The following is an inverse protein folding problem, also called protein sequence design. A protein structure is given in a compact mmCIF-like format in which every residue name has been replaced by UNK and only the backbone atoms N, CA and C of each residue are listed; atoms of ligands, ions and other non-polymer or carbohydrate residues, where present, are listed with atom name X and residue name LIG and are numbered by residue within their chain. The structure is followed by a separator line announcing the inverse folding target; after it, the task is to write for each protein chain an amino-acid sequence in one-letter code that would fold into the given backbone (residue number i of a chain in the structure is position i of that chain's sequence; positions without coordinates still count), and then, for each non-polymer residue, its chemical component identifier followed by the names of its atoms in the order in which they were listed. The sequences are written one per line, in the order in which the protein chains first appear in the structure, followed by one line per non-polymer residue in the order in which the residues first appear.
data_IF_747926043208
#
_entry.id   IF_747926043208
#
_cell.length_a   1.000
_cell.length_b   1.000
_cell.length_c   1.000
_cell.angle_alpha   90.00
_cell.angle_beta   90.00
_cell.angle_gamma   90.00
#
_symmetry.space_group_name_H-M   'P 1'
#
loop_
_entity.id
_entity.type
_entity.pdbx_description
1 polymer ?
#
# COMPACT_ATOMS: atom_id res chain seq x y z
N UNK A 1 0.95 -8.65 26.10
CA UNK A 1 1.49 -8.75 24.28
C UNK A 1 2.83 -8.97 24.14
N UNK A 2 2.95 -9.44 22.92
CA UNK A 2 4.67 -9.78 23.39
C UNK A 2 4.76 -7.97 22.58
N UNK A 3 6.36 -7.38 22.77
CA UNK A 3 6.42 -6.05 22.41
C UNK A 3 6.42 -6.21 20.89
N UNK A 4 5.51 -5.00 20.27
CA UNK A 4 5.79 -4.23 18.97
C UNK A 4 6.91 -4.22 18.17
N UNK A 5 7.57 -5.46 17.32
CA UNK A 5 8.90 -4.89 16.81
C UNK A 5 8.92 -4.10 15.54
N UNK A 6 10.00 -3.03 15.06
CA UNK A 6 10.21 -2.99 13.37
C UNK A 6 11.69 -2.66 13.65
N UNK A 7 11.87 -3.31 12.59
CA UNK A 7 13.43 -3.62 12.00
C UNK A 7 13.28 -2.15 11.01
N UNK A 8 14.15 -1.45 11.07
CA UNK A 8 14.99 0.03 10.57
C UNK A 8 15.83 -0.47 10.08
N UNK A 9 16.89 0.02 8.39
CA UNK A 9 17.94 0.14 8.01
C UNK A 9 17.81 1.25 7.56
N UNK A 10 19.05 2.03 6.87
CA UNK A 10 19.80 2.82 6.28
C UNK A 10 20.11 1.72 4.72
N UNK A 11 20.28 2.27 3.80
CA UNK A 11 20.53 1.45 2.65
C UNK A 11 20.92 2.57 1.41
N UNK A 12 22.01 1.37 0.95
CA UNK A 12 22.43 2.81 -0.53
C UNK A 12 22.24 1.31 -1.58
N UNK A 13 22.20 1.93 -3.07
CA UNK A 13 21.85 1.45 -4.30
C UNK A 13 22.76 -0.05 -3.84
N UNK A 14 23.95 0.24 -4.12
CA UNK A 14 24.66 -1.07 -3.71
C UNK A 14 24.79 -1.88 -3.24
N UNK A 15 24.08 -1.71 -2.01
CA UNK A 15 23.77 -3.23 -1.24
C UNK A 15 22.43 -3.38 -0.83
N UNK A 16 21.06 -2.75 -1.20
CA UNK A 16 19.89 -2.82 -0.90
C UNK A 16 19.23 -4.21 -1.09
N UNK A 17 19.73 -5.11 -1.90
CA UNK A 17 19.57 -6.46 -2.06
C UNK A 17 19.80 -7.21 -0.92
N UNK A 18 20.77 -7.01 -0.46
CA UNK A 18 21.35 -7.69 1.20
C UNK A 18 21.02 -7.03 2.42
N UNK A 19 20.83 -5.63 1.50
CA UNK A 19 20.32 -4.98 3.17
C UNK A 19 18.84 -5.40 2.97
N UNK A 20 17.44 -5.61 2.45
CA UNK A 20 16.60 -6.66 2.60
C UNK A 20 16.47 -7.81 3.51
N UNK A 21 17.44 -8.56 3.21
CA UNK A 21 17.72 -10.10 3.40
C UNK A 21 17.86 -9.44 5.18
N UNK A 22 18.44 -8.69 5.53
CA UNK A 22 19.14 -8.05 6.67
C UNK A 22 17.87 -7.32 7.68
N UNK A 23 17.45 -6.92 6.71
CA UNK A 23 16.44 -6.07 7.17
C UNK A 23 14.79 -7.30 7.75
N UNK A 24 14.91 -8.35 6.78
CA UNK A 24 13.97 -9.34 7.34
C UNK A 24 14.00 -10.18 8.53
N UNK A 25 15.59 -10.14 8.33
CA UNK A 25 16.06 -11.22 9.37
C UNK A 25 16.26 -10.83 10.79
N UNK A 26 16.40 -9.42 10.87
CA UNK A 26 16.17 -8.37 12.34
C UNK A 26 14.90 -8.62 12.39
N UNK A 27 13.75 -8.48 11.27
CA UNK A 27 12.25 -8.17 11.78
C UNK A 27 11.56 -9.57 12.32
N UNK A 28 12.42 -10.78 12.23
CA UNK A 28 12.30 -12.34 12.27
C UNK A 28 10.69 -12.89 11.73
N UNK A 29 10.92 -11.91 10.38
CA UNK A 29 10.08 -12.32 9.26
C UNK A 29 8.93 -13.78 9.64
N UNK A 30 9.91 -14.85 9.47
CA UNK A 30 9.59 -15.96 9.59
C UNK A 30 8.82 -16.58 10.37
N UNK A 31 8.52 -16.00 11.49
CA UNK A 31 7.64 -16.05 12.38
C UNK A 31 5.87 -15.76 12.51
N UNK A 32 6.39 -15.07 11.40
CA UNK A 32 5.10 -14.61 10.91
C UNK A 32 4.59 -14.27 9.17
N UNK A 33 5.61 -15.67 8.78
CA UNK A 33 4.92 -15.85 7.48
C UNK A 33 5.64 -17.54 7.28
N UNK A 34 4.32 -18.26 7.74
CA UNK A 34 4.92 -20.17 7.45
C UNK A 34 4.70 -20.14 6.15
N UNK A 35 6.12 -21.20 6.25
CA UNK A 35 6.74 -21.46 4.80
C UNK A 35 5.92 -22.65 3.88
N UNK A 36 4.99 -23.01 5.14
CA UNK A 36 3.58 -24.21 4.14
C UNK A 36 2.36 -23.31 3.78
N UNK A 37 2.71 -22.43 3.84
CA UNK A 37 1.15 -21.62 3.37
C UNK A 37 1.94 -20.91 1.60
N UNK A 38 0.40 -20.31 0.94
CA UNK A 38 1.43 -19.30 0.09
C UNK A 38 1.24 -18.34 0.56
N UNK A 39 1.85 -17.31 -0.08
CA UNK A 39 2.06 -15.76 0.31
C UNK A 39 1.88 -15.27 -0.96
N UNK A 40 1.04 -14.26 -0.52
CA UNK A 40 0.25 -13.13 -1.55
C UNK A 40 2.08 -11.65 -1.46
N UNK A 41 2.26 -11.65 -2.54
CA UNK A 41 2.91 -10.43 -2.39
C UNK A 41 2.15 -9.25 -2.93
N UNK A 42 1.48 -8.46 -1.89
CA UNK A 42 0.37 -7.06 -2.43
C UNK A 42 1.64 -6.12 -2.47
N UNK A 43 1.58 -5.94 -4.26
CA UNK A 43 2.38 -4.94 -4.28
C UNK A 43 1.57 -3.65 -4.53
N UNK A 44 2.20 -2.71 -4.39
CA UNK A 44 1.46 -1.52 -4.23
C UNK A 44 1.71 -0.51 -5.93
N UNK A 45 0.40 -0.59 -7.00
CA UNK A 45 0.62 0.16 -7.76
C UNK A 45 -0.37 1.89 -7.33
N UNK A 46 0.46 2.58 -7.12
CA UNK A 46 -0.60 3.86 -7.08
C UNK A 46 -0.59 4.78 -7.97
N UNK A 47 -0.24 4.55 -9.13
CA UNK A 47 -0.15 5.04 -10.48
C UNK A 47 0.74 4.66 -12.06
N UNK A 48 -0.51 4.50 -13.09
CA UNK A 48 0.08 4.06 -14.12
C UNK A 48 1.51 4.71 -14.83
N UNK A 49 2.06 5.42 -14.56
CA UNK A 49 3.30 6.21 -14.51
C UNK A 49 3.91 6.42 -13.52
N UNK A 50 5.49 5.90 -14.12
CA UNK A 50 6.73 5.85 -13.29
C UNK A 50 6.58 7.27 -12.49
N UNK A 51 6.42 7.28 -10.88
CA UNK A 51 7.05 8.42 -10.36
C UNK A 51 7.52 8.12 -8.87
N UNK A 52 8.60 8.46 -8.87
CA UNK A 52 9.46 7.99 -7.31
C UNK A 52 8.61 8.00 -6.34
N UNK A 53 8.56 7.08 -5.13
CA UNK A 53 8.09 7.13 -4.13
C UNK A 53 6.45 6.84 -4.46
N UNK A 54 5.89 6.69 -5.40
CA UNK A 54 4.62 6.23 -5.47
C UNK A 54 4.06 5.12 -5.49
N UNK A 55 4.93 3.77 -6.19
CA UNK A 55 4.47 2.70 -6.00
C UNK A 55 5.69 1.58 -5.63
N UNK A 56 5.53 0.37 -5.40
CA UNK A 56 6.34 -0.54 -4.64
C UNK A 56 7.61 -0.55 -5.67
N UNK A 57 9.05 -0.19 -5.67
CA UNK A 57 10.09 -0.70 -6.43
C UNK A 57 10.63 -1.27 -6.55
N UNK A 58 11.50 -1.70 -7.79
CA UNK A 58 12.06 -3.18 -8.14
C UNK A 58 13.03 -3.89 -7.57
N UNK A 59 13.98 -3.18 -6.67
CA UNK A 59 14.61 -3.74 -5.15
C UNK A 59 13.94 -3.73 -4.51
N UNK A 60 13.05 -3.69 -4.02
CA UNK A 60 12.31 -4.15 -2.90
C UNK A 60 11.60 -5.51 -3.03
N UNK A 61 10.94 -5.79 -4.29
CA UNK A 61 10.36 -6.91 -4.56
C UNK A 61 11.64 -8.24 -4.59
N UNK A 62 12.56 -7.61 -5.46
CA UNK A 62 13.88 -8.49 -5.42
C UNK A 62 14.90 -8.68 -4.67
N UNK A 63 15.31 -7.70 -3.65
CA UNK A 63 15.99 -8.21 -2.64
C UNK A 63 14.68 -9.45 -1.54
N UNK A 64 13.44 -8.89 -1.67
CA UNK A 64 12.44 -9.70 -0.57
C UNK A 64 12.53 -11.17 -1.01
N UNK A 65 12.26 -11.35 -2.27
CA UNK A 65 11.92 -12.36 -3.44
C UNK A 65 12.91 -13.04 -3.09
N UNK A 66 14.18 -12.76 -3.69
CA UNK A 66 15.40 -13.47 -3.55
C UNK A 66 15.38 -13.83 -1.86
N UNK A 67 15.29 -12.98 -0.78
CA UNK A 67 15.93 -13.71 0.25
C UNK A 67 14.44 -15.03 0.86
N UNK A 68 13.33 -14.52 0.54
CA UNK A 68 12.03 -15.57 0.51
C UNK A 68 12.56 -16.73 -0.15
N UNK A 69 13.52 -16.75 -1.07
CA UNK A 69 13.91 -18.23 -2.04
C UNK A 69 15.27 -18.84 -1.52
N UNK A 70 16.44 -17.63 -0.80
CA UNK A 70 17.52 -18.14 -0.51
C UNK A 70 16.86 -19.00 0.95
N UNK A 71 15.97 -18.39 1.93
CA UNK A 71 15.25 -18.98 3.25
C UNK A 71 14.77 -20.49 2.81
N UNK A 72 14.76 -20.95 1.78
CA UNK A 72 13.89 -22.11 1.57
C UNK A 72 12.40 -21.84 1.31
N UNK A 73 11.58 -20.95 1.06
CA UNK A 73 10.59 -20.62 0.79
C UNK A 73 10.03 -21.24 -0.61
N UNK A 74 8.96 -22.16 -1.15
CA UNK A 74 8.94 -22.79 -2.14
C UNK A 74 8.30 -21.62 -3.06
N UNK A 75 8.99 -21.47 -4.56
CA UNK A 75 8.99 -20.61 -5.31
C UNK A 75 6.84 -20.54 -5.68
N UNK A 76 6.58 -22.16 -6.16
CA UNK A 76 4.95 -22.52 -5.98
C UNK A 76 4.68 -22.01 -5.46
N UNK A 77 4.72 -21.49 -4.06
CA UNK A 77 3.88 -20.73 -2.85
C UNK A 77 4.05 -18.88 -2.89
N UNK A 78 4.98 -18.43 -3.72
CA UNK A 78 4.93 -17.03 -3.78
C UNK A 78 3.94 -16.81 -5.07
N UNK A 79 3.37 -15.70 -4.96
CA UNK A 79 2.55 -15.00 -6.20
C UNK A 79 2.78 -13.43 -6.48
N UNK A 80 2.88 -12.72 -6.42
CA UNK A 80 2.63 -10.78 -7.24
C UNK A 80 1.26 -11.22 -6.96
N UNK A 81 1.18 -9.91 -6.24
CA UNK A 81 -0.71 -9.86 -6.65
C UNK A 81 -1.13 -8.15 -6.60
N UNK A 82 -1.75 -8.11 -7.18
CA UNK A 82 -2.28 -6.14 -7.17
C UNK A 82 -3.34 -5.74 -7.54
N UNK A 83 -4.08 -4.90 -7.44
CA UNK A 83 -5.30 -4.88 -8.42
C UNK A 83 -5.34 -3.01 -9.04
N UNK A 84 -6.21 -3.15 -10.34
CA UNK A 84 -6.69 -1.69 -10.74
C UNK A 84 -7.30 -0.85 -9.86
N UNK A 85 -7.51 0.49 -10.26
CA UNK A 85 -8.12 1.23 -9.66
C UNK A 85 -9.11 2.04 -10.85
N UNK A 86 -10.32 2.53 -10.65
CA UNK A 86 -10.85 3.44 -11.72
C UNK A 86 -10.44 4.31 -12.19
N UNK A 87 -9.51 4.76 -11.28
CA UNK A 87 -7.99 6.03 -12.17
C UNK A 87 -6.72 5.29 -12.90
N UNK A 88 -6.70 4.21 -12.23
CA UNK A 88 -4.92 2.98 -12.47
C UNK A 88 -5.18 2.29 -13.13
N UNK A 89 -4.68 2.09 -14.47
CA UNK A 89 -4.31 0.96 -15.06
C UNK A 89 -2.99 0.56 -14.28
N UNK A 90 -3.86 -0.57 -13.73
CA UNK A 90 -2.64 -1.36 -12.95
C UNK A 90 -1.98 -2.16 -13.72
N UNK A 91 -1.65 -3.07 -15.15
CA UNK A 91 -1.13 -3.94 -16.30
C UNK A 91 -0.16 -2.51 -16.84
N UNK A 92 -0.26 -1.53 -16.72
CA UNK A 92 0.59 -0.51 -17.26
C UNK A 92 1.13 0.11 -16.21
N UNK A 93 0.51 -0.08 -14.93
CA UNK A 93 1.67 1.02 -13.86
C UNK A 93 2.65 -0.40 -13.72
N UNK A 94 2.12 -1.70 -13.46
CA UNK A 94 3.49 -2.85 -13.20
C UNK A 94 4.40 -3.05 -13.98
N UNK A 95 4.21 -2.26 -15.22
CA UNK A 95 5.26 -2.81 -16.30
C UNK A 95 6.29 -1.28 -16.47
N UNK A 96 5.56 0.15 -16.35
CA UNK A 96 6.27 1.36 -16.06
C UNK A 96 7.23 1.27 -14.80
N UNK A 97 6.89 1.01 -13.50
CA UNK A 97 7.03 0.73 -12.36
C UNK A 97 8.07 -0.84 -12.30
N UNK A 98 8.57 -1.13 -13.34
CA UNK A 98 9.68 -2.60 -13.40
C UNK A 98 9.28 -3.52 -12.69
N UNK A 99 8.07 -3.63 -11.77
CA UNK A 99 7.22 -4.94 -10.95
C UNK A 99 7.26 -6.32 -11.51
N UNK A 100 6.88 -5.59 -13.13
CA UNK A 100 6.25 -7.12 -13.70
C UNK A 100 7.71 -7.70 -14.33
N UNK A 101 8.51 -7.09 -14.61
CA UNK A 101 10.05 -7.92 -14.91
C UNK A 101 10.94 -8.83 -13.70
N UNK A 102 10.69 -8.10 -12.48
CA UNK A 102 10.79 -8.89 -11.67
C UNK A 102 9.85 -9.38 -11.12
N UNK A 103 8.79 -9.60 -11.03
CA UNK A 103 7.87 -10.42 -10.74
C UNK A 103 8.14 -11.78 -11.35
N UNK A 104 7.75 -11.87 -12.52
CA UNK A 104 7.06 -12.52 -13.45
C UNK A 104 8.54 -12.93 -14.67
N UNK A 105 9.11 -11.58 -15.07
CA UNK A 105 10.42 -11.80 -16.01
C UNK A 105 11.68 -12.43 -14.88
N UNK A 106 12.23 -11.79 -14.12
CA UNK A 106 13.68 -12.67 -12.94
C UNK A 106 12.93 -13.74 -12.06
N UNK A 107 11.98 -13.88 -11.61
CA UNK A 107 11.60 -14.94 -10.51
C UNK A 107 10.80 -15.78 -11.15
N UNK A 108 9.30 -15.63 -12.71
CA UNK A 108 8.64 -16.88 -13.06
C UNK A 108 8.03 -16.89 -12.10
N UNK A 109 7.38 -15.95 -11.23
CA UNK A 109 6.38 -15.89 -10.25
C UNK A 109 4.59 -15.65 -10.95
N UNK A 110 3.75 -16.40 -10.43
CA UNK A 110 2.44 -15.94 -11.13
C UNK A 110 2.11 -14.45 -10.58
N UNK A 111 1.55 -13.45 -11.68
CA UNK A 111 1.45 -12.25 -11.27
C UNK A 111 -0.39 -12.20 -11.40
N UNK A 112 -0.97 -11.94 -10.06
CA UNK A 112 -2.62 -11.96 -9.77
C UNK A 112 -3.01 -10.65 -9.73
N UNK A 113 -4.44 -10.39 -11.08
CA UNK A 113 -4.68 -8.68 -10.89
C UNK A 113 -6.17 -9.37 -10.22
N UNK A 114 -6.66 -9.30 -9.14
CA UNK A 114 -7.28 -9.49 -8.39
C UNK A 114 -8.67 -9.27 -8.85
N UNK A 115 -8.72 -7.83 -9.89
CA UNK A 115 -9.93 -7.36 -10.55
C UNK A 115 -10.09 -7.67 -12.14
N UNK A 116 -11.14 -7.79 -11.95
CA UNK A 116 -11.82 -8.04 -13.63
C UNK A 116 -11.54 -6.05 -14.54
N UNK A 117 -11.35 -6.44 -15.73
CA UNK A 117 -11.88 -5.01 -16.10
C UNK A 117 -12.75 -4.47 -16.30
N UNK A 118 -14.17 -5.40 -17.02
CA UNK A 118 -15.26 -4.74 -16.45
C UNK A 118 -15.86 -5.18 -15.31
N UNK A 119 -16.70 -4.52 -14.65
CA UNK A 119 -17.67 -4.78 -13.50
C UNK A 119 -19.06 -5.96 -14.15
N UNK A 120 -18.95 -6.23 -14.93
CA UNK A 120 -20.15 -7.28 -15.69
C UNK A 120 -19.27 -8.62 -14.62
N UNK A 121 -17.99 -8.74 -15.26
CA UNK A 121 -16.83 -10.20 -14.91
C UNK A 121 -16.70 -9.89 -13.52
N UNK A 122 -16.99 -9.34 -12.43
CA UNK A 122 -17.35 -9.45 -10.84
C UNK A 122 -18.24 -10.19 -10.49
N UNK A 123 -19.56 -10.11 -11.20
CA UNK A 123 -20.58 -11.21 -11.18
C UNK A 123 -20.05 -12.61 -11.37
N UNK A 124 -19.70 -12.83 -12.82
CA UNK A 124 -18.97 -13.99 -13.10
C UNK A 124 -18.02 -14.68 -12.14
N UNK A 125 -17.41 -13.64 -10.98
CA UNK A 125 -16.04 -14.24 -10.83
C UNK A 125 -16.80 -14.53 -9.08
N UNK A 126 -18.09 -13.95 -8.76
CA UNK A 126 -18.64 -14.04 -7.33
C UNK A 126 -19.54 -15.69 -8.14
N UNK A 127 -19.92 -16.36 -9.17
CA UNK A 127 -20.74 -17.32 -9.52
C UNK A 127 -19.52 -18.36 -9.51
N UNK A 128 -18.46 -18.30 -10.11
CA UNK A 128 -17.61 -18.78 -9.79
C UNK A 128 -16.77 -19.66 -8.50
N UNK A 129 -17.36 -18.47 -7.55
CA UNK A 129 -16.59 -18.70 -6.14
C UNK A 129 -15.44 -18.37 -6.09
N UNK A 130 -14.59 -17.68 -7.01
CA UNK A 130 -13.53 -16.50 -6.74
C UNK A 130 -13.11 -15.47 -5.71
N UNK A 131 -14.56 -14.71 -6.07
CA UNK A 131 -15.14 -13.75 -4.72
C UNK A 131 -16.08 -14.79 -3.84
N UNK A 132 -15.92 -14.47 -2.83
CA UNK A 132 -17.34 -14.80 -2.14
C UNK A 132 -17.66 -14.10 -0.60
N UNK A 133 -19.11 -13.96 -0.28
CA UNK A 133 -19.45 -12.96 0.68
C UNK A 133 -18.62 -13.83 2.13
N UNK A 134 -18.14 -12.51 2.46
CA UNK A 134 -17.50 -12.86 3.59
C UNK A 134 -18.44 -12.48 4.95
N UNK A 135 -18.51 -12.74 5.73
CA UNK A 135 -19.19 -12.42 7.23
C UNK A 135 -17.73 -12.45 8.52
N UNK A 136 -17.98 -11.12 8.70
CA UNK A 136 -16.43 -11.40 9.90
C UNK A 136 -17.14 -11.54 10.93
N UNK A 137 -15.92 -12.11 11.80
CA UNK A 137 -16.04 -12.88 13.38
C UNK A 137 -16.05 -11.26 14.51
N UNK A 138 -15.16 -10.27 14.08
CA UNK A 138 -15.35 -9.11 14.78
C UNK A 138 -16.15 -8.12 14.45
N UNK A 139 -16.67 -7.07 15.25
CA UNK A 139 -17.37 -6.34 14.81
C UNK A 139 -16.67 -5.15 13.87
N UNK A 140 -16.96 -5.11 12.47
CA UNK A 140 -16.28 -4.00 12.04
C UNK A 140 -16.81 -2.68 12.39
N UNK A 141 -16.14 -1.16 12.25
CA UNK A 141 -16.38 -0.10 12.62
C UNK A 141 -17.91 0.56 11.46
N UNK A 142 -17.19 0.35 9.69
CA UNK A 142 -17.63 0.79 9.23
C UNK A 142 -18.02 0.32 7.91
N UNK A 143 -17.55 -1.17 7.51
CA UNK A 143 -17.82 -1.83 6.03
C UNK A 143 -19.16 -2.22 5.96
N UNK A 144 -20.07 -2.77 7.04
CA UNK A 144 -21.36 -3.31 7.07
C UNK A 144 -22.07 -2.09 6.62
N UNK A 145 -21.99 -0.96 6.63
CA UNK A 145 -22.58 0.54 6.34
C UNK A 145 -22.18 0.97 4.81
N UNK A 146 -21.15 0.71 4.81
CA UNK A 146 -20.28 1.13 3.03
C UNK A 146 -20.57 -0.21 2.41
N UNK A 147 -21.01 -0.88 2.61
CA UNK A 147 -21.68 -2.51 1.57
C UNK A 147 -22.33 -3.16 2.39
N UNK A 148 -23.68 -2.49 2.33
CA UNK A 148 -25.23 -2.89 2.93
C UNK A 148 -25.41 -4.54 2.08
N UNK A 149 -25.03 -4.57 0.79
CA UNK A 149 -25.55 -5.96 0.27
C UNK A 149 -24.47 -6.76 0.68
N UNK A 150 -23.57 -6.61 1.59
CA UNK A 150 -22.70 -7.94 1.91
C UNK A 150 -21.21 -7.15 1.11
N UNK A 151 -20.30 -7.84 2.32
CA UNK A 151 -18.83 -8.21 2.04
C UNK A 151 -18.20 -8.82 0.45
N UNK A 152 -17.56 -8.82 0.03
CA UNK A 152 -16.30 -9.85 -0.62
C UNK A 152 -15.65 -9.71 -0.63
N UNK A 153 -14.83 -10.96 -0.88
CA UNK A 153 -13.19 -10.87 -0.36
C UNK A 153 -12.99 -12.02 -1.49
N UNK A 154 -11.37 -11.94 -2.20
CA UNK A 154 -11.20 -12.77 -2.71
C UNK A 154 -11.05 -13.98 -1.84
N UNK A 155 -11.39 -15.86 -2.70
CA UNK A 155 -11.53 -16.66 -1.69
C UNK A 155 -9.96 -17.30 -1.65
N UNK A 156 -9.03 -16.95 -2.43
CA UNK A 156 -8.22 -17.71 -2.46
C UNK A 156 -6.88 -16.70 -1.32
N UNK A 157 -7.42 -15.79 -0.59
CA UNK A 157 -6.11 -15.41 0.47
C UNK A 157 -6.98 -16.20 1.92
N UNK A 158 -7.91 -17.05 2.21
CA UNK A 158 -8.39 -17.47 3.26
C UNK A 158 -7.27 -18.61 3.71
N UNK A 159 -6.64 -18.42 4.45
CA UNK A 159 -5.30 -19.66 5.10
C UNK A 159 -4.54 -19.35 4.27
N UNK A 160 -4.45 -18.57 3.66
CA UNK A 160 -2.60 -18.12 3.18
C UNK A 160 -2.34 -17.30 3.78
N UNK A 161 -0.95 -16.97 3.18
CA UNK A 161 -0.18 -15.46 3.69
C UNK A 161 -0.28 -14.13 3.46
N UNK A 162 -0.05 -12.83 3.80
CA UNK A 162 -0.28 -11.68 3.05
C UNK A 162 1.43 -11.21 3.44
N UNK A 163 2.24 -10.72 2.14
CA UNK A 163 3.63 -9.73 2.44
C UNK A 163 2.93 -8.19 1.97
N UNK A 164 3.12 -7.41 2.67
CA UNK A 164 2.92 -5.90 2.26
C UNK A 164 3.98 -5.22 1.98
N UNK A 165 3.98 -4.66 0.66
CA UNK A 165 5.01 -3.48 -0.21
C UNK A 165 4.44 -2.81 -0.17
N UNK A 166 4.40 -1.93 1.25
CA UNK A 166 4.30 0.19 0.77
C UNK A 166 5.20 0.61 0.53
N UNK A 167 5.23 2.23 0.40
CA UNK A 167 6.21 3.12 -0.19
C UNK A 167 6.29 4.05 1.25
N UNK A 168 6.31 4.68 1.53
CA UNK A 168 6.44 5.56 2.64
C UNK A 168 6.02 7.29 1.61
N UNK A 169 4.97 7.71 2.03
CA UNK A 169 4.39 8.38 1.41
C UNK A 169 3.93 9.08 2.10
N UNK A 170 3.25 10.69 1.59
CA UNK A 170 1.57 11.18 2.08
C UNK A 170 1.23 11.22 1.25
N UNK A 171 -0.50 11.17 2.30
CA UNK A 171 -1.69 10.95 1.67
C UNK A 171 -3.08 11.89 1.78
N UNK A 172 -3.69 12.25 0.73
CA UNK A 172 -4.08 13.58 1.02
C UNK A 172 -5.68 13.17 1.90
N UNK A 173 -5.75 11.97 2.02
CA UNK A 173 -7.17 11.46 3.02
C UNK A 173 -6.49 11.14 4.25
N UNK A 174 -5.21 10.19 4.65
CA UNK A 174 -5.04 9.77 5.31
C UNK A 174 -3.55 10.00 5.88
N UNK A 175 -3.35 11.06 5.81
CA UNK A 175 -1.97 12.05 5.76
C UNK A 175 -0.71 11.31 5.59
N UNK A 176 -0.95 10.06 5.56
CA UNK A 176 0.28 8.86 5.30
C UNK A 176 -0.68 7.53 4.29
N UNK A 177 0.21 6.73 3.52
CA UNK A 177 -0.62 5.74 3.00
C UNK A 177 0.00 4.37 3.82
N UNK A 178 1.15 3.78 4.28
CA UNK A 178 1.16 3.03 4.87
C UNK A 178 1.10 1.66 4.91
N UNK A 179 0.93 0.50 5.48
CA UNK A 179 0.93 -0.74 5.31
C UNK A 179 -0.45 -1.45 5.20
N UNK A 180 -0.89 -0.47 6.58
CA UNK A 180 -2.52 -0.77 6.60
C UNK A 180 -3.14 -0.49 5.82
N UNK A 181 -2.95 0.54 4.59
CA UNK A 181 -3.46 1.40 3.74
C UNK A 181 -3.66 0.26 2.43
N UNK A 182 -2.62 -0.33 2.25
CA UNK A 182 -1.94 -0.85 1.11
C UNK A 182 -2.78 -2.38 1.00
N UNK A 183 -3.32 -3.38 2.02
CA UNK A 183 -4.93 -3.63 1.83
C UNK A 183 -6.15 -3.38 1.23
N UNK A 184 -5.89 -2.43 1.01
CA UNK A 184 -7.47 -1.33 0.39
C UNK A 184 -7.35 -1.44 -1.32
N UNK A 185 -6.18 -2.35 -1.73
CA UNK A 185 -6.06 -2.34 -2.92
C UNK A 185 -6.15 -4.11 -3.06
N UNK A 186 -6.73 -5.21 -2.34
CA UNK A 186 -6.75 -6.06 -2.17
C UNK A 186 -8.16 -7.17 -1.66
N UNK A 187 -8.22 -6.63 -0.63
CA UNK A 187 -9.60 -6.94 0.13
C UNK A 187 -11.06 -6.78 -0.23
N UNK A 188 -10.65 -5.15 -0.95
CA UNK A 188 -12.07 -4.61 -1.61
C UNK A 188 -12.00 -4.66 -3.03
N UNK A 189 -13.69 -4.91 -3.33
CA UNK A 189 -13.96 -5.09 -4.67
C UNK A 189 -13.86 -3.57 -5.63
N UNK A 190 -14.68 -3.70 -6.55
CA UNK A 190 -14.58 -2.63 -7.57
C UNK A 190 -15.00 -1.68 -6.99
N UNK A 191 -15.93 -1.31 -6.36
CA UNK A 191 -16.68 -0.59 -5.67
C UNK A 191 -16.03 0.33 -4.39
N UNK A 192 -14.93 -0.15 -3.87
CA UNK A 192 -14.09 0.06 -2.93
C UNK A 192 -14.14 1.97 -2.72
N UNK A 193 -14.16 2.75 -3.81
CA UNK A 193 -14.49 3.63 -3.66
C UNK A 193 -15.23 4.49 -2.64
N UNK A 194 -16.43 3.68 -2.45
CA UNK A 194 -17.26 3.95 -1.42
C UNK A 194 -16.65 3.99 0.03
N UNK A 195 -15.76 3.22 0.28
CA UNK A 195 -15.22 3.20 1.57
C UNK A 195 -14.21 4.85 1.87
N UNK A 196 -14.19 5.68 0.79
CA UNK A 196 -13.35 6.75 1.13
C UNK A 196 -14.02 7.93 2.00
N UNK A 197 -14.71 7.82 1.83
CA UNK A 197 -16.19 8.75 3.10
C UNK A 197 -15.46 8.08 4.66
N UNK A 198 -15.26 6.86 4.53
CA UNK A 198 -14.98 6.33 6.17
C UNK A 198 -13.46 5.52 5.97
N UNK A 199 -12.62 6.24 5.44
CA UNK A 199 -11.64 5.52 5.31
C UNK A 199 -10.44 5.27 6.27
N UNK A 200 -10.84 5.95 7.44
CA UNK A 200 -9.48 5.57 8.36
C UNK A 200 -10.31 4.30 9.36
N UNK A 201 -12.00 4.35 9.33
CA UNK A 201 -12.44 3.16 10.48
C UNK A 201 -12.24 1.86 9.01
N UNK A 202 -12.19 1.95 7.80
CA UNK A 202 -12.09 0.70 6.96
C UNK A 202 -10.72 0.03 6.90
N UNK A 203 -9.73 1.38 7.00
CA UNK A 203 -8.39 0.82 7.39
C UNK A 203 -8.39 -0.54 8.76
N UNK A 204 -8.91 -0.14 9.79
CA UNK A 204 -9.07 -0.73 10.73
C UNK A 204 -9.95 -2.12 10.25
N UNK A 205 -10.92 -1.58 9.44
CA UNK A 205 -11.60 -2.80 9.54
C UNK A 205 -10.72 -3.64 8.81
N UNK A 206 -10.29 -3.39 7.45
CA UNK A 206 -9.42 -4.31 6.82
C UNK A 206 -8.50 -5.18 7.37
N UNK A 207 -8.07 -4.33 8.23
CA UNK A 207 -6.79 -5.07 9.20
C UNK A 207 -7.67 -6.04 10.21
N UNK A 208 -8.60 -5.85 10.51
CA UNK A 208 -9.38 -6.90 11.42
C UNK A 208 -9.59 -8.01 10.23
N UNK A 209 -10.04 -8.20 8.95
CA UNK A 209 -10.49 -9.18 8.49
C UNK A 209 -9.05 -9.98 8.04
N UNK A 210 -7.94 -8.97 7.72
CA UNK A 210 -7.06 -9.68 7.44
C UNK A 210 -6.33 -10.69 8.72
N UNK A 211 -6.46 -10.38 10.02
CA UNK A 211 -6.49 -11.38 11.23
C UNK A 211 -6.80 -12.14 11.31
N UNK A 212 -8.54 -12.19 10.71
CA UNK A 212 -9.40 -13.57 10.52
C UNK A 212 -9.05 -14.83 9.56
N UNK A 213 -8.67 -13.78 8.00
CA UNK A 213 -8.61 -15.03 7.02
C UNK A 213 -7.31 -15.30 6.88
N UNK A 214 -6.13 -14.45 7.11
CA UNK A 214 -4.61 -14.68 6.78
C UNK A 214 -3.93 -15.61 8.21
N UNK A 215 -3.09 -16.47 7.77
CA UNK A 215 -2.19 -17.31 8.45
C UNK A 215 -0.75 -16.70 9.14
N UNK A 216 -0.54 -15.39 8.32
CA UNK A 216 0.25 -14.83 8.12
C UNK A 216 0.23 -13.15 7.60
N UNK A 217 0.80 -12.34 8.18
CA UNK A 217 0.79 -10.44 8.09
C UNK A 217 2.02 -10.49 8.22
N UNK A 218 2.78 -9.93 6.87
CA UNK A 218 4.25 -9.47 7.30
C UNK A 218 4.03 -8.02 6.74
N UNK A 219 4.65 -6.94 6.75
CA UNK A 219 5.19 -5.83 6.01
C UNK A 219 6.86 -5.09 5.87
N UNK A 220 6.80 -4.93 4.48
CA UNK A 220 7.92 -4.00 4.18
C UNK A 220 8.13 -2.98 3.71
N UNK A 221 8.53 -1.91 4.33
CA UNK A 221 8.16 -0.84 3.47
C UNK A 221 9.57 -0.16 2.83
N UNK A 222 9.27 0.36 1.97
CA UNK A 222 10.77 1.18 1.12
C UNK A 222 10.40 2.68 1.53
N UNK A 223 11.40 3.08 1.45
CA UNK A 223 11.69 5.00 2.01
C UNK A 223 12.80 4.91 1.42
N UNK A 224 13.38 4.47 0.43
CA UNK A 224 14.35 4.54 -0.40
C UNK A 224 14.23 6.23 -1.25
N UNK A 225 13.05 5.83 -2.10
CA UNK A 225 12.23 7.06 -2.47
C UNK A 225 10.93 7.46 -1.83
N UNK A 226 10.81 8.32 -0.65
CA UNK A 226 9.80 8.58 -0.24
C UNK A 226 8.80 9.93 -0.28
N UNK A 227 7.79 10.07 -0.59
CA UNK A 227 6.76 11.53 -1.17
C UNK A 227 6.18 12.48 -0.15
N UNK A 228 6.68 13.58 -0.41
CA UNK A 228 5.78 14.78 0.62
C UNK A 228 4.83 15.80 -0.21
N UNK A 229 3.60 15.65 0.29
CA UNK A 229 2.44 16.63 -0.29
C UNK A 229 1.19 15.99 -0.49
N UNK A 230 0.98 16.17 -1.94
CA UNK A 230 -0.52 15.96 -2.26
C UNK A 230 -0.38 14.28 -2.66
N UNK A 231 -0.35 13.25 -1.71
CA UNK A 231 0.06 11.97 -2.22
C UNK A 231 -1.06 11.65 -3.04
N UNK A 232 -1.56 10.06 -3.22
CA UNK A 232 0.07 9.57 -3.49
C UNK A 232 0.54 9.72 -4.80
N UNK A 233 0.16 10.67 -5.40
CA UNK A 233 0.53 11.16 -6.95
C UNK A 233 1.29 12.73 -7.05
N UNK A 234 0.75 13.39 -6.89
CA UNK A 234 1.06 14.85 -6.38
C UNK A 234 2.22 15.24 -6.04
N UNK A 235 3.02 14.51 -5.54
CA UNK A 235 4.10 14.36 -4.31
C UNK A 235 5.58 14.98 -4.33
N UNK A 236 6.02 15.49 -3.75
CA UNK A 236 7.43 16.01 -3.77
C UNK A 236 8.27 14.86 -3.57
N UNK A 237 9.28 13.91 -4.18
CA UNK A 237 9.88 12.87 -4.13
C UNK A 237 10.95 13.13 -3.36
N UNK A 238 11.59 12.43 -2.95
CA UNK A 238 12.96 12.72 -1.75
C UNK A 238 13.91 11.70 -1.46
N UNK A 239 15.50 11.17 -1.70
CA UNK A 239 15.69 10.34 -1.73
C UNK A 239 15.93 10.39 0.40
N UNK A 240 15.40 9.40 0.95
CA UNK A 240 15.38 9.40 2.30
C UNK A 240 16.29 7.95 3.10
N UNK A 241 16.54 7.19 2.20
CA UNK A 241 17.41 5.69 2.18
C UNK A 241 17.40 4.93 3.17
N UNK A 242 15.71 4.80 3.32
CA UNK A 242 15.42 4.24 4.96
C UNK A 242 14.89 2.70 4.39
N UNK A 243 14.48 1.61 5.33
CA UNK A 243 13.55 0.57 4.64
C UNK A 243 13.42 -0.07 5.99
N UNK A 244 12.10 -0.42 6.06
CA UNK A 244 11.85 -0.46 7.52
C UNK A 244 10.69 -2.11 6.75
N UNK A 245 10.49 -3.02 8.14
CA UNK A 245 10.18 -4.37 8.11
C UNK A 245 9.27 -4.72 9.72
N UNK A 246 8.50 -5.50 9.67
CA UNK A 246 7.27 -5.30 10.76
C UNK A 246 6.00 -6.78 10.33
N UNK A 247 5.86 -7.15 11.76
CA UNK A 247 4.76 -7.94 11.32
C UNK A 247 3.62 -7.69 12.21
N UNK A 248 3.28 -5.91 12.95
CA UNK A 248 2.65 -5.63 13.44
C UNK A 248 2.48 -4.14 12.14
N UNK A 249 1.33 -4.28 11.45
CA UNK A 249 0.73 -3.34 10.48
C UNK A 249 0.93 -1.92 11.26
N UNK A 250 0.57 -1.77 12.53
CA UNK A 250 0.10 -0.63 13.12
C UNK A 250 1.28 0.42 13.58
N UNK A 251 2.54 -0.83 14.14
CA UNK A 251 3.47 -0.47 14.41
C UNK A 251 4.58 0.16 13.65
N UNK A 252 4.28 -0.33 12.20
CA UNK A 252 4.94 -0.13 11.02
C UNK A 252 4.91 1.15 10.67
N UNK A 253 3.73 1.48 10.63
CA UNK A 253 2.93 2.67 10.16
C UNK A 253 3.48 3.73 10.92
N UNK A 254 3.29 3.44 11.94
CA UNK A 254 3.51 4.37 13.31
C UNK A 254 5.24 4.80 13.55
N UNK A 255 5.90 4.11 13.41
CA UNK A 255 7.95 4.01 13.18
C UNK A 255 7.39 5.41 11.66
N UNK A 256 6.82 4.82 10.82
CA UNK A 256 7.30 5.77 9.23
C UNK A 256 6.43 7.25 9.75
N UNK A 257 4.92 6.96 10.09
CA UNK A 257 4.76 8.39 10.77
C UNK A 257 5.49 9.37 11.48
N UNK A 258 6.10 8.61 12.83
CA UNK A 258 7.33 9.72 13.14
C UNK A 258 8.42 10.47 12.47
N UNK A 259 9.04 9.27 11.76
CA UNK A 259 10.24 9.38 10.77
C UNK A 259 9.68 10.81 9.51
N UNK A 260 8.43 10.78 9.22
CA UNK A 260 7.64 11.81 7.98
C UNK A 260 7.57 13.15 8.89
N UNK A 261 7.63 12.91 10.23
CA UNK A 261 7.34 14.28 11.03
C UNK A 261 6.10 14.41 11.63
N UNK A 262 4.76 13.48 11.69
CA UNK A 262 3.78 13.57 12.04
C UNK A 262 4.08 12.53 13.46
N UNK A 263 3.04 12.94 14.59
CA UNK A 263 2.41 12.20 15.96
C UNK A 263 1.97 11.01 15.27
N UNK A 264 2.02 9.84 15.34
CA UNK A 264 1.61 8.51 15.06
C UNK A 264 -0.20 8.72 15.80
N UNK A 265 -0.02 8.93 16.74
CA UNK A 265 -1.75 8.94 17.53
C UNK A 265 -2.39 9.80 17.44
N UNK A 266 -1.59 10.76 16.49
CA UNK A 266 -2.88 12.34 15.87
C UNK A 266 -3.69 11.59 14.57
N UNK A 267 -2.94 10.53 14.32
CA UNK A 267 -3.60 10.04 12.58
C UNK A 267 -4.45 8.74 13.12
N UNK A 268 -6.01 9.16 12.80
CA UNK A 268 -7.27 8.38 13.20
C UNK A 268 -7.12 6.80 12.75
N UNK A 269 -6.58 6.87 12.11
CA UNK A 269 -6.49 5.25 11.72
C UNK A 269 -5.54 4.05 11.96
N UNK A 270 -4.46 4.62 12.83
CA UNK A 270 -3.41 4.53 13.81
C UNK A 270 -3.77 3.68 15.10
N UNK A 271 -4.28 5.36 15.85
CA UNK A 271 -5.37 5.41 16.91
C UNK A 271 -6.19 4.24 17.04
N UNK A 272 -7.04 4.29 16.05
CA UNK A 272 -8.20 3.26 15.75
C UNK A 272 -7.99 2.06 16.11
N UNK A 273 -6.72 1.84 15.39
CA UNK A 273 -6.20 0.59 14.98
C UNK A 273 -5.31 -0.04 16.61
N UNK A 274 -4.86 0.93 17.08
CA UNK A 274 -4.33 0.99 18.55
C UNK A 274 -5.19 0.27 19.54
N UNK A 275 -6.41 1.35 19.67
CA UNK A 275 -7.52 0.97 20.20
C UNK A 275 -8.29 0.03 20.47
N UNK A 276 -8.21 -0.52 19.29
CA UNK A 276 -8.70 -1.99 19.43
C UNK A 276 -8.02 -3.06 19.09
N UNK A 277 -6.75 -2.80 19.55
CA UNK A 277 -5.72 -3.87 19.47
C UNK A 277 -5.27 -4.38 19.02
N UNK A 278 -5.37 -3.90 17.70
CA UNK A 278 -4.44 -4.61 16.56
C UNK A 278 -2.90 -4.60 16.20
N UNK A 279 -2.86 -3.41 17.30
CA UNK A 279 -1.20 -3.82 17.10
C UNK A 279 -0.84 -2.06 18.02
N UNK A 280 0.61 -1.53 18.26
CA UNK A 280 0.89 -1.02 18.62
C UNK A 280 1.11 0.13 17.63
N UNK A 281 0.15 1.72 18.22
CA UNK A 281 0.37 2.93 17.64
C UNK A 281 0.98 3.85 18.28
N UNK A 282 1.72 3.59 19.64
CA UNK A 282 2.25 4.64 20.62
C UNK A 282 4.29 4.31 20.15
N UNK A 283 4.69 5.52 19.98
CA UNK A 283 5.67 5.41 19.22
C UNK A 283 6.95 4.32 20.29
N UNK A 284 6.62 5.18 21.59
CA UNK A 284 7.80 4.94 22.53
C UNK A 284 7.34 3.08 23.00
N UNK A 285 6.54 2.94 22.72
CA UNK A 285 6.50 1.14 22.97
C UNK A 285 6.87 0.49 21.85
N UNK A 286 6.99 0.88 21.09
CA UNK A 286 7.60 0.37 19.49
C UNK A 286 9.23 -0.45 20.13
N UNK A 287 9.55 -1.43 20.03
CA UNK A 287 11.22 -1.93 19.32
C UNK A 287 11.63 -1.70 18.44
N UNK A 288 12.49 -1.03 18.79
CA UNK A 288 13.10 -0.41 17.05
C UNK A 288 14.54 -1.05 17.05
N UNK A 289 14.46 -1.70 16.30
CA UNK A 289 15.98 -2.84 15.90
C UNK A 289 17.15 -2.21 14.63
N UNK A 290 17.59 -2.11 14.89
CA UNK A 290 18.66 -1.37 13.85
C UNK A 290 19.27 0.19 13.82
N UNK A 291 18.56 1.20 13.06
CA UNK A 291 18.65 2.35 13.14
C UNK A 291 18.15 3.22 13.98
N UNK A 292 18.35 3.87 15.37
CA UNK A 292 17.82 4.47 15.79
C UNK A 292 17.52 6.01 15.12
N UNK A 293 16.19 5.75 15.02
CA UNK A 293 15.26 6.61 14.41
C UNK A 293 14.07 7.55 15.09
N UNK A 294 14.89 7.62 16.68
CA UNK A 294 13.79 8.47 17.32
C UNK A 294 14.33 9.81 17.53
N UNK A 295 15.28 10.54 16.76
CA UNK A 295 15.12 11.72 16.13
C UNK A 295 15.45 12.13 14.91
N UNK A 296 14.78 11.30 14.08
CA UNK A 296 13.75 11.56 12.74
C UNK A 296 13.29 12.05 12.60
N UNK A 297 13.06 13.57 12.08
CA UNK A 297 11.66 14.06 11.29
C UNK A 297 12.26 14.76 9.99
N UNK A 298 11.49 14.44 9.24
CA UNK A 298 11.60 14.91 7.78
C UNK A 298 10.77 16.16 7.54
N UNK A 299 10.18 16.55 8.42
CA UNK A 299 9.06 17.80 8.30
C UNK A 299 8.31 17.63 6.74
N UNK A 300 7.42 16.21 6.43
CA UNK A 300 6.73 16.23 5.83
C UNK A 300 5.38 17.12 6.04
N UNK A 301 4.78 17.03 4.84
CA UNK A 301 3.33 18.18 5.03
C UNK A 301 1.94 17.40 4.12
N UNK A 302 1.20 17.06 4.44
CA UNK A 302 -0.25 16.51 3.77
C UNK A 302 -0.74 17.52 3.26
N UNK A 303 0.10 18.05 2.11
CA UNK A 303 -0.83 19.38 1.26
C UNK A 303 -1.68 18.44 0.05
N UNK A 304 -2.66 19.91 0.22
CA UNK A 304 -4.23 19.59 -0.68
C UNK A 304 -3.58 20.02 -2.39
N UNK A 305 -3.93 19.60 -3.23
CA UNK A 305 -4.05 19.62 -4.52
C UNK A 305 -5.49 20.52 -4.70
N UNK A 306 -5.19 21.17 -6.22
CA UNK A 306 -7.15 20.82 -6.96
C UNK A 306 -7.95 19.88 -6.78
N UNK A 307 -7.29 18.60 -7.04
CA UNK A 307 -8.11 17.91 -7.44
C UNK A 307 -8.24 17.02 -6.24
N UNK A 308 -7.37 16.72 -5.09
CA UNK A 308 -7.69 16.60 -3.53
C UNK A 308 -8.67 17.56 -2.74
N UNK A 309 -8.69 18.68 -2.70
CA UNK A 309 -9.93 19.76 -2.43
C UNK A 309 -11.00 19.42 -3.22
N UNK A 310 -11.14 19.27 -4.11
CA UNK A 310 -12.43 19.16 -4.94
C UNK A 310 -13.21 17.71 -4.13
N UNK A 311 -12.18 16.80 -4.20
CA UNK A 311 -12.67 15.48 -3.92
C UNK A 311 -13.16 15.52 -2.19
N UNK A 312 -12.27 16.40 -1.39
CA UNK A 312 -12.21 16.33 -0.04
C UNK A 312 -13.79 17.15 0.16
N UNK A 313 -14.29 17.99 -0.63
CA UNK A 313 -15.69 18.89 -0.46
C UNK A 313 -16.54 17.67 -0.92
N UNK A 314 -16.40 16.49 -1.75
CA UNK A 314 -17.43 15.53 -2.40
C UNK A 314 -17.45 15.11 -0.52
N UNK A 315 -16.85 14.40 0.07
CA UNK A 315 -16.81 13.58 0.82
C UNK A 315 -16.90 13.84 2.05
N UNK A 316 -16.34 15.73 2.42
CA UNK A 316 -16.73 15.96 3.82
C UNK A 316 -17.33 17.40 3.84
N UNK A 317 -17.57 18.20 2.80
CA UNK A 317 -17.25 19.32 2.44
C UNK A 317 -18.57 19.29 1.99
N UNK A 318 -19.07 20.80 1.82
CA UNK A 318 -20.39 21.23 1.07
C UNK A 318 -21.31 20.21 0.37
N UNK A 319 -20.30 19.35 -0.93
CA UNK A 319 -20.87 18.58 -1.49
C UNK A 319 -21.69 16.91 -1.37
N UNK A 320 -21.08 16.93 0.54
CA UNK A 320 -21.56 15.46 0.96
C UNK A 320 -22.65 14.89 0.88
N UNK A 321 -23.84 16.19 0.83
CA UNK A 321 -25.39 15.76 0.28
C UNK A 321 -25.31 14.88 -0.93
N UNK A 322 -24.16 14.91 -2.11
CA UNK A 322 -24.65 15.08 -3.44
C UNK A 322 -23.41 13.42 -3.71
N UNK A 323 -23.26 13.14 -2.19
CA UNK A 323 -22.04 11.85 -2.26
C UNK A 323 -22.49 10.82 -3.48
N UNK A 324 -23.66 10.24 -2.62
CA UNK A 324 -24.49 9.29 -3.46
C UNK A 324 -24.52 9.12 -4.86
N UNK A 325 -24.82 10.61 -5.27
CA UNK A 325 -25.38 11.20 -7.03
C UNK A 325 -23.98 10.87 -7.84
N UNK A 326 -22.92 11.58 -7.08
CA UNK A 326 -21.48 12.19 -7.65
C UNK A 326 -20.73 10.62 -7.94
N UNK A 327 -20.52 9.76 -6.59
CA UNK A 327 -19.75 8.61 -6.47
C UNK A 327 -20.65 7.45 -6.37
N UNK A 328 -21.81 7.07 -6.72
CA UNK A 328 -22.61 5.91 -6.80
C UNK A 328 -23.45 5.50 -7.87
N UNK A 329 -23.44 6.36 -9.11
CA UNK A 329 -24.00 6.10 -10.06
C UNK A 329 -23.56 6.31 -11.24
N UNK A 330 -24.12 6.49 -12.32
CA UNK A 330 -23.67 6.61 -13.70
C UNK A 330 -22.90 7.75 -13.95
N UNK A 331 -22.81 8.77 -13.48
CA UNK A 331 -21.95 10.45 -13.34
C UNK A 331 -20.57 9.70 -13.02
N UNK A 332 -20.25 8.77 -12.30
CA UNK A 332 -18.82 8.03 -11.95
C UNK A 332 -17.76 8.45 -12.81
N UNK A 333 -18.04 7.93 -14.12
CA UNK A 333 -16.90 8.06 -14.81
C UNK A 333 -16.50 8.79 -15.13
N UNK A 334 -17.23 10.45 -15.24
CA UNK A 334 -16.85 11.91 -15.59
C UNK A 334 -15.59 12.16 -14.37
N UNK A 335 -16.05 11.69 -13.22
CA UNK A 335 -15.49 12.00 -12.26
C UNK A 335 -14.15 11.63 -12.21
N UNK A 336 -13.79 10.27 -12.81
CA UNK A 336 -12.53 9.39 -13.24
C UNK A 336 -11.74 10.00 -13.85
N UNK A 337 -12.48 10.20 -15.21
CA UNK A 337 -12.23 11.07 -16.64
C UNK A 337 -11.48 12.52 -16.39
N UNK A 338 -11.98 13.35 -15.23
CA UNK A 338 -11.69 14.42 -14.92
C UNK A 338 -10.14 14.12 -13.78
N UNK A 339 -10.39 13.49 -13.13
CA UNK A 339 -9.17 13.15 -12.02
C UNK A 339 -7.69 12.89 -12.75
N UNK A 340 -8.35 11.67 -13.49
CA UNK A 340 -7.06 11.08 -15.04
C UNK A 340 -6.92 12.27 -16.00
N UNK A 341 -7.68 13.47 -16.38
CA UNK A 341 -6.89 14.47 -16.76
C UNK A 341 -6.43 15.42 -16.51
N UNK A 342 -6.43 15.58 -15.05
CA UNK A 342 -5.60 16.57 -14.43
C UNK A 342 -4.18 16.02 -14.35
N UNK A 343 -4.26 14.56 -13.57
CA UNK A 343 -2.76 14.07 -12.92
C UNK A 343 -1.90 14.08 -14.38
N UNK A 344 -2.72 13.12 -15.51
CA UNK A 344 -2.20 12.66 -16.65
C UNK A 344 -1.82 13.41 -17.84
N UNK A 345 -3.08 14.42 -17.99
CA UNK A 345 -2.79 15.46 -18.57
C UNK A 345 -2.18 16.61 -18.51
N UNK A 346 -2.44 17.20 -17.32
CA UNK A 346 -2.11 18.47 -16.91
C UNK A 346 -0.70 18.55 -15.78
N UNK A 347 -0.94 17.59 -14.76
CA UNK A 347 0.10 17.96 -13.45
C UNK A 347 1.39 17.36 -13.69
N UNK A 348 1.19 15.86 -14.37
CA UNK A 348 2.32 15.29 -14.98
C UNK A 348 2.93 16.07 -15.64
N UNK A 349 2.69 16.48 -17.13
CA UNK A 349 3.26 17.00 -18.26
C UNK A 349 4.50 18.36 -17.43
N UNK A 350 3.56 19.20 -16.82
CA UNK A 350 4.05 20.28 -16.38
C UNK A 350 4.91 20.12 -15.42
N UNK A 351 4.71 19.26 -14.18
CA UNK A 351 5.40 19.54 -12.52
C UNK A 351 5.80 17.66 -12.61
N UNK A 352 5.11 17.05 -12.83
CA UNK A 352 5.57 15.42 -12.40
C UNK A 352 7.11 15.37 -13.09
N UNK A 353 7.15 15.41 -14.96
CA UNK A 353 7.82 14.98 -15.76
C UNK A 353 9.45 15.83 -15.19
N UNK A 354 9.16 17.16 -14.81
CA UNK A 354 10.29 17.92 -14.58
C UNK A 354 10.98 16.90 -13.29
N UNK A 355 10.20 16.51 -12.01
CA UNK A 355 10.62 15.75 -10.93
C UNK A 355 11.39 14.75 -11.24
N UNK A 356 10.44 13.43 -11.82
CA UNK A 356 10.94 12.72 -12.63
C UNK A 356 11.82 12.70 -13.13
N UNK A 357 12.78 13.36 -14.05
CA UNK A 357 14.06 14.03 -14.95
C UNK A 357 15.10 14.33 -13.65
N UNK A 358 14.71 14.87 -12.68
CA UNK A 358 15.73 15.36 -11.37
C UNK A 358 16.21 14.31 -10.65
N UNK A 359 14.98 13.25 -10.09
CA UNK A 359 15.33 12.10 -9.57
C UNK A 359 15.91 10.85 -10.28
N UNK A 360 15.77 10.95 -11.98
CA UNK A 360 16.59 10.42 -12.36
C UNK A 360 18.16 10.25 -12.51
N UNK A 361 18.64 11.58 -12.13
CA UNK A 361 20.22 11.62 -12.06
C UNK A 361 20.49 11.56 -10.65
N UNK A 362 19.80 11.23 -9.46
CA UNK A 362 20.07 10.63 -8.41
C UNK A 362 20.82 9.07 -8.69
N UNK A 363 21.19 8.28 -7.33
CA UNK A 363 22.04 7.53 -6.86
C UNK A 363 20.73 6.13 -7.39
N UNK A 364 19.47 6.59 -6.32
CA UNK A 364 18.03 5.86 -6.55
C UNK A 364 18.10 5.59 -8.07
N UNK A 365 17.39 6.71 -9.22
CA UNK A 365 16.78 7.06 -10.58
C UNK A 365 18.06 5.83 -11.12
N UNK A 366 19.34 5.90 -10.86
CA UNK A 366 20.45 5.69 -11.81
C UNK A 366 19.82 3.79 -11.89
N UNK A 367 19.94 3.20 -10.40
CA UNK A 367 19.79 2.05 -10.11
C UNK A 367 17.95 1.52 -11.10
N UNK A 368 17.40 2.52 -10.69
CA UNK A 368 16.12 2.08 -11.49
C UNK A 368 16.11 1.82 -12.85
N UNK A 369 17.03 2.95 -13.40
CA UNK A 369 17.37 2.71 -14.47
C UNK A 369 17.96 1.34 -15.49
N UNK A 370 18.82 0.60 -14.25
CA UNK A 370 19.38 -0.66 -14.63
C UNK A 370 18.69 -1.97 -14.41
N UNK A 371 17.29 -1.71 -13.85
CA UNK A 371 16.21 -2.75 -13.86
C UNK A 371 15.77 -2.94 -15.28
N UNK A 372 15.96 -3.58 -16.17
CA UNK A 372 16.08 -4.03 -17.62
C UNK A 372 14.38 -4.38 -17.75
#
# INVERSE_FOLDING_TARGET
MAGAKVAVLKTRPETVIEDYKKLLHMAEYQKFLPKDTRICLKINVSWQIFYPGCSTTPWQLDGVIKTLLEDGYKKENLYGCHNRTVVVDGKIGEVNNKQKQIVVGKYGLENVHLQPEKLSEFKKLVEQGEWIRYEPRGQLLTLHEVFPEGLYIPKRFIGESILHFPTMKTHVFTTMTGAMKNAFGALLHHERHWAHATIHETLVDLLTIQKEIFKGIFAVMDGTFAGDGAGPRAMIPYEKDYILASGDMVAIDAVAAHMMGFDPMSLTFIRLAHEKGLGCGEFKEIEIVGEDVSQVNWHFKDTDNFASRGQKMIYHGLLKPFEKTLLRTRIVPWAYLASRGYYDGVWYPLVGKKRVRQMMQTKWGRLFQEYA
#
